data_IF_285064484664
#
_entry.id   IF_285064484664
#
_cell.length_a   1.000
_cell.length_b   1.000
_cell.length_c   1.000
_cell.angle_alpha   90.00
_cell.angle_beta   90.00
_cell.angle_gamma   90.00
#
_symmetry.space_group_name_H-M   'P 1'
#
loop_
_entity.id
_entity.type
_entity.pdbx_description
1 polymer ?
#
# COMPACT_ATOMS: atom_id res chain seq x y z
N UNK A 1 -23.51 -0.65 21.37
CA UNK A 1 -23.30 0.71 21.72
C UNK A 1 -22.51 1.14 20.42
N UNK A 2 -22.41 1.94 19.76
CA UNK A 2 -21.49 2.37 18.24
C UNK A 2 -19.93 2.91 18.81
N UNK A 3 -18.63 1.74 18.73
CA UNK A 3 -17.91 2.46 19.09
C UNK A 3 -16.96 3.20 18.40
N UNK A 4 -17.05 4.53 19.01
CA UNK A 4 -16.79 5.66 18.42
C UNK A 4 -15.40 5.92 18.44
N UNK A 5 -14.89 6.05 17.07
CA UNK A 5 -13.41 6.20 16.68
C UNK A 5 -12.63 7.60 17.38
N UNK A 6 -11.95 7.85 17.33
CA UNK A 6 -10.90 8.68 18.60
C UNK A 6 -9.89 9.26 17.40
N UNK A 7 -9.18 8.07 16.91
CA UNK A 7 -8.24 8.78 15.99
C UNK A 7 -7.77 7.50 14.25
N UNK A 8 -7.20 7.97 13.69
CA UNK A 8 -6.74 6.56 12.71
C UNK A 8 -5.46 7.47 12.29
N UNK A 9 -4.82 6.48 11.71
CA UNK A 9 -3.38 6.48 11.12
C UNK A 9 -3.23 5.85 10.46
N UNK A 10 -2.71 6.49 8.70
CA UNK A 10 -1.81 5.95 8.06
C UNK A 10 -0.11 5.97 8.17
N UNK A 11 -0.67 4.33 8.17
CA UNK A 11 0.90 3.70 8.18
C UNK A 11 1.61 3.21 6.50
N UNK A 12 2.56 3.30 5.97
CA UNK A 12 3.26 2.99 5.08
C UNK A 12 4.28 2.03 5.67
N UNK A 13 3.56 0.78 4.98
CA UNK A 13 5.11 -0.45 4.86
C UNK A 13 6.11 -0.14 3.83
N UNK A 14 6.07 0.67 3.19
CA UNK A 14 7.15 1.25 2.31
C UNK A 14 8.54 1.03 2.91
N UNK A 15 8.60 1.65 4.14
CA UNK A 15 9.84 1.96 4.78
C UNK A 15 10.69 1.17 5.40
N UNK A 16 9.96 0.60 6.54
CA UNK A 16 10.34 -1.06 7.10
C UNK A 16 10.24 -2.52 6.18
N UNK A 17 9.75 -2.38 5.05
CA UNK A 17 9.34 -3.70 3.78
C UNK A 17 9.33 -3.54 2.78
N UNK A 18 9.98 -2.45 2.25
CA UNK A 18 10.01 -1.81 0.97
C UNK A 18 8.55 -2.24 0.05
N UNK A 19 7.29 -2.47 0.47
CA UNK A 19 5.95 -2.55 -0.09
C UNK A 19 5.19 -1.21 0.03
N UNK A 20 4.81 -1.03 -1.20
CA UNK A 20 3.90 0.59 -0.90
C UNK A 20 2.44 -0.21 -0.80
N UNK A 21 2.68 -0.97 0.37
CA UNK A 21 1.22 -1.24 1.08
C UNK A 21 0.49 0.18 2.36
N UNK A 22 -0.94 0.07 2.15
CA UNK A 22 -1.44 1.16 3.18
C UNK A 22 -1.75 0.32 3.92
N UNK A 23 -2.07 0.63 5.47
CA UNK A 23 -2.95 0.39 6.36
C UNK A 23 -3.33 1.59 6.91
N UNK A 24 -4.39 1.45 7.38
CA UNK A 24 -5.23 2.50 7.95
C UNK A 24 -5.09 1.66 10.12
N UNK A 25 -4.56 2.10 10.44
CA UNK A 25 -4.91 2.25 11.97
C UNK A 25 -6.32 3.06 12.63
N UNK A 26 -6.80 2.29 12.83
CA UNK A 26 -8.09 2.93 13.34
C UNK A 26 -8.77 2.46 15.27
N UNK A 27 -8.62 3.54 15.51
CA UNK A 27 -8.65 3.72 17.44
C UNK A 27 -9.73 3.90 17.99
N UNK A 28 -10.61 3.71 18.53
CA UNK A 28 -11.62 3.46 19.04
C UNK A 28 -12.00 3.32 20.55
N UNK A 29 -13.18 4.14 20.97
CA UNK A 29 -13.33 3.74 22.73
C UNK A 29 -13.92 2.61 22.73
N UNK A 30 -13.53 1.71 23.42
CA UNK A 30 -14.20 0.33 24.68
C UNK A 30 -15.50 1.05 25.13
N UNK A 31 -16.09 0.02 25.64
CA UNK A 31 -17.59 -0.06 26.47
C UNK A 31 -17.42 0.62 28.13
N UNK A 32 -16.04 0.45 28.36
CA UNK A 32 -15.22 1.07 29.39
C UNK A 32 -14.38 2.12 29.05
N UNK A 33 -14.73 3.01 28.34
CA UNK A 33 -14.72 4.10 28.09
C UNK A 33 -12.64 4.66 27.20
N UNK A 34 -12.40 3.83 27.65
CA UNK A 34 -10.75 3.21 27.37
C UNK A 34 -10.57 3.44 25.54
N UNK A 35 -9.36 3.84 24.98
CA UNK A 35 -9.54 3.18 24.03
C UNK A 35 -8.42 1.60 24.05
N UNK A 36 -8.76 1.22 22.59
CA UNK A 36 -8.16 -0.20 22.45
C UNK A 36 -6.41 0.09 22.38
N UNK A 37 -5.71 -0.59 23.36
CA UNK A 37 -4.15 -1.07 22.79
C UNK A 37 -3.63 -0.90 21.78
N UNK A 38 -4.31 -1.66 21.04
CA UNK A 38 -3.96 -1.99 19.78
C UNK A 38 -5.21 -1.81 18.38
N UNK A 39 -4.93 -0.97 17.75
CA UNK A 39 -5.60 -0.25 16.44
C UNK A 39 -6.26 -1.46 15.90
N UNK A 40 -7.34 -1.41 15.36
CA UNK A 40 -7.57 -2.08 13.75
C UNK A 40 -7.07 -2.11 12.84
N UNK A 41 -6.79 -2.94 11.79
CA UNK A 41 -6.28 -2.64 11.08
C UNK A 41 -7.17 -3.25 9.63
N UNK A 42 -7.13 -2.01 9.23
CA UNK A 42 -7.85 -1.87 7.56
C UNK A 42 -6.71 -1.65 6.75
N UNK A 43 -6.64 -2.52 5.43
CA UNK A 43 -6.04 -2.00 4.03
C UNK A 43 -6.63 -1.46 3.22
N UNK A 44 -6.15 -0.66 2.08
CA UNK A 44 -6.61 0.49 1.42
C UNK A 44 -7.58 -0.43 0.62
N UNK A 45 -7.06 -1.96 0.07
CA UNK A 45 -8.19 -2.02 -0.61
C UNK A 45 -9.31 -3.11 0.13
N UNK A 46 -9.31 -3.16 1.18
CA UNK A 46 -10.65 -3.21 2.04
C UNK A 46 -11.55 -2.09 1.93
N UNK A 47 -10.79 -0.59 1.70
CA UNK A 47 -11.80 -0.05 1.99
C UNK A 47 -12.32 0.51 0.69
N UNK A 48 -11.42 0.11 -0.72
CA UNK A 48 -12.08 0.32 -1.95
C UNK A 48 -12.81 -0.66 -2.74
N UNK A 49 -13.00 -2.25 -2.21
CA UNK A 49 -14.01 -3.21 -1.99
C UNK A 49 -15.04 -2.87 -1.27
N UNK A 50 -14.96 -2.13 -0.10
CA UNK A 50 -16.32 -1.16 0.47
C UNK A 50 -16.73 -0.28 -0.72
N UNK A 51 -16.22 0.44 -0.84
CA UNK A 51 -16.77 1.29 -2.41
C UNK A 51 -17.57 1.14 -3.47
N UNK A 52 -17.18 -0.18 -3.56
CA UNK A 52 -17.46 -0.86 -5.19
C UNK A 52 -18.95 -1.22 -4.38
N UNK A 53 -19.25 -1.54 -3.16
CA UNK A 53 -20.76 -1.91 -2.82
C UNK A 53 -21.45 -0.23 -2.48
N UNK A 54 -20.81 0.37 -1.61
CA UNK A 54 -21.30 0.93 -0.96
C UNK A 54 -21.29 2.58 -1.40
N UNK A 55 -20.55 3.20 -2.36
CA UNK A 55 -19.93 4.32 -2.68
C UNK A 55 -19.56 4.14 -4.46
N UNK A 56 -20.56 3.60 -5.57
CA UNK A 56 -20.06 2.92 -6.54
C UNK A 56 -18.73 4.38 -7.58
N UNK A 57 -19.46 5.42 -7.06
CA UNK A 57 -18.43 7.17 -7.42
C UNK A 57 -17.38 7.08 -7.33
N UNK A 58 -16.77 6.89 -5.65
CA UNK A 58 -15.91 6.90 -5.09
C UNK A 58 -14.94 6.12 -5.20
N UNK A 59 -15.63 4.92 -5.71
CA UNK A 59 -14.96 3.09 -6.05
C UNK A 59 -14.28 3.38 -7.40
N UNK A 60 -15.12 4.28 -8.41
CA UNK A 60 -14.58 4.38 -9.50
C UNK A 60 -13.78 5.12 -10.20
N UNK A 61 -13.62 6.07 -8.99
CA UNK A 61 -12.51 7.55 -8.91
C UNK A 61 -11.19 6.78 -8.34
N UNK A 62 -10.88 5.77 -7.61
CA UNK A 62 -9.98 5.47 -7.34
C UNK A 62 -9.20 4.41 -7.82
N UNK A 63 -10.41 3.67 -8.85
CA UNK A 63 -9.90 2.69 -9.90
C UNK A 63 -8.95 3.41 -10.51
N UNK A 64 -9.64 4.33 -11.56
CA UNK A 64 -9.69 5.42 -12.37
C UNK A 64 -7.36 5.85 -11.93
N UNK A 65 -7.69 6.29 -10.66
CA UNK A 65 -6.60 6.99 -10.30
C UNK A 65 -5.07 6.03 -10.38
N UNK A 66 -5.74 4.45 -9.46
CA UNK A 66 -4.77 3.22 -10.15
C UNK A 66 -4.45 3.27 -11.37
N UNK A 67 -5.44 2.84 -12.12
CA UNK A 67 -5.14 2.76 -13.27
C UNK A 67 -4.29 3.47 -13.96
N UNK A 68 -4.05 4.78 -13.68
CA UNK A 68 -3.04 6.24 -14.54
C UNK A 68 -1.81 6.09 -13.52
N UNK A 69 -1.96 5.43 -12.27
CA UNK A 69 -0.72 4.86 -12.22
C UNK A 69 0.96 3.62 -12.91
N UNK A 70 1.26 3.90 -13.38
CA UNK A 70 2.30 2.47 -13.82
C UNK A 70 2.71 1.67 -12.76
N UNK A 71 3.35 0.68 -12.66
CA UNK A 71 3.86 -0.05 -11.04
C UNK A 71 3.80 -1.41 -11.57
N UNK A 72 5.06 -1.84 -11.18
CA UNK A 72 5.19 -3.63 -11.20
C UNK A 72 5.03 -4.11 -9.87
N UNK A 73 4.63 -3.40 -8.65
CA UNK A 73 4.26 -3.90 -7.54
C UNK A 73 3.19 -3.09 -7.25
N UNK A 74 2.59 -3.41 -5.93
CA UNK A 74 1.33 -2.88 -5.18
C UNK A 74 1.75 -0.96 -5.18
N UNK A 75 0.58 0.00 -5.30
CA UNK A 75 1.07 1.33 -5.17
C UNK A 75 -0.08 1.68 -4.33
N UNK A 76 -0.12 1.88 -3.04
CA UNK A 76 -0.98 2.10 -2.66
C UNK A 76 -0.80 3.68 -2.11
N UNK A 77 0.37 3.88 -1.96
CA UNK A 77 1.20 4.89 -1.36
C UNK A 77 0.86 6.12 -2.48
N UNK A 78 1.38 5.49 -3.55
CA UNK A 78 0.86 6.51 -5.00
C UNK A 78 -0.42 7.05 -5.52
N UNK A 79 -1.30 5.87 -4.87
CA UNK A 79 -2.83 6.01 -5.15
C UNK A 79 -2.97 7.44 -3.89
N UNK A 80 -2.34 7.13 -2.96
CA UNK A 80 -2.84 7.64 -1.63
C UNK A 80 -2.69 8.83 -1.77
N UNK A 81 -1.18 9.54 -2.39
CA UNK A 81 -0.64 10.78 -2.15
C UNK A 81 -1.56 11.43 -3.58
N UNK A 82 -1.89 11.50 -4.00
CA UNK A 82 -3.22 11.77 -5.50
C UNK A 82 -4.34 11.65 -4.71
N UNK A 83 -4.89 10.48 -3.79
CA UNK A 83 -6.16 11.43 -3.41
C UNK A 83 -6.16 12.67 -2.19
N UNK A 84 -5.05 12.02 -1.61
CA UNK A 84 -4.56 13.56 -0.69
C UNK A 84 -4.52 14.83 -1.24
N UNK A 85 -3.97 14.35 -2.30
CA UNK A 85 -3.70 16.29 -3.55
C UNK A 85 -4.64 16.59 -4.09
N UNK A 86 -6.03 16.03 -3.47
CA UNK A 86 -6.73 16.10 -4.61
C UNK A 86 -8.50 16.33 -3.59
N UNK A 87 -7.97 16.68 -2.31
CA UNK A 87 -8.32 16.48 -1.26
C UNK A 87 -9.48 15.22 -0.95
N UNK A 88 -9.48 14.11 -2.19
CA UNK A 88 -10.46 13.00 -1.47
C UNK A 88 -10.80 12.51 -0.38
N UNK A 89 -12.04 12.56 0.07
CA UNK A 89 -12.42 12.75 1.64
C UNK A 89 -12.30 10.84 2.41
N UNK A 90 -10.78 10.06 2.32
CA UNK A 90 -10.72 8.73 2.32
C UNK A 90 -10.88 8.60 3.53
N UNK A 91 -10.62 9.60 4.53
CA UNK A 91 -10.50 9.41 5.87
C UNK A 91 -12.23 8.74 6.32
N UNK A 92 -13.11 9.90 5.87
CA UNK A 92 -14.78 9.57 5.99
C UNK A 92 -15.09 8.23 5.69
N UNK A 93 -14.59 7.57 4.45
CA UNK A 93 -14.77 6.30 3.85
C UNK A 93 -14.18 5.42 4.85
N UNK A 94 -13.15 5.45 5.30
CA UNK A 94 -12.31 4.34 6.40
C UNK A 94 -13.48 4.29 7.47
N UNK A 95 -13.92 5.25 8.31
CA UNK A 95 -15.01 6.20 9.14
C UNK A 95 -16.05 5.07 8.71
N UNK A 96 -17.02 5.19 7.89
CA UNK A 96 -18.21 4.45 7.30
C UNK A 96 -17.30 3.26 6.85
N UNK A 97 -16.66 2.84 6.99
CA UNK A 97 -16.40 1.06 6.42
C UNK A 97 -15.85 0.62 8.28
N UNK A 98 -15.58 1.02 9.15
CA UNK A 98 -15.40 1.16 10.29
C UNK A 98 -17.19 0.39 11.19
N UNK A 99 -17.54 1.46 10.64
CA UNK A 99 -19.23 1.42 11.42
C UNK A 99 -20.04 0.59 10.39
N UNK A 100 -19.82 0.07 9.36
CA UNK A 100 -20.54 -1.04 8.74
C UNK A 100 -19.73 -2.82 9.41
N UNK A 101 -19.02 -2.81 10.07
CA UNK A 101 -17.98 -3.82 10.50
C UNK A 101 -19.51 -4.58 11.17
N UNK A 102 -19.27 -6.17 11.22
CA UNK A 102 -20.20 -6.34 12.36
C UNK A 102 -20.05 -6.45 13.39
N UNK A 103 -20.88 -6.35 14.47
CA UNK A 103 -20.62 -5.79 15.81
C UNK A 103 -19.55 -6.86 16.41
N UNK A 104 -19.82 -8.06 15.99
CA UNK A 104 -19.14 -9.49 16.66
C UNK A 104 -17.34 -8.85 16.37
N UNK A 105 -16.99 -8.77 14.97
CA UNK A 105 -15.98 -8.79 14.19
C UNK A 105 -15.00 -7.56 15.52
N UNK A 106 -15.71 -6.35 15.93
CA UNK A 106 -15.66 -5.13 16.65
C UNK A 106 -14.88 -5.85 18.04
N UNK A 107 -16.03 -6.79 18.76
CA UNK A 107 -15.93 -7.23 19.95
C UNK A 107 -15.06 -8.26 19.69
N UNK A 108 -14.56 -8.73 18.82
CA UNK A 108 -13.36 -9.84 19.35
C UNK A 108 -12.45 -9.21 19.06
N UNK A 109 -11.92 -8.20 17.99
CA UNK A 109 -10.43 -7.41 18.24
C UNK A 109 -10.66 -6.81 19.62
N UNK A 110 -11.83 -6.18 20.28
CA UNK A 110 -11.78 -5.56 21.49
C UNK A 110 -10.98 -6.78 22.70
N UNK A 111 -11.77 -7.80 22.43
CA UNK A 111 -11.02 -9.38 23.26
C UNK A 111 -9.97 -9.55 23.30
N UNK A 112 -9.26 -9.39 22.12
CA UNK A 112 -8.16 -9.88 21.59
C UNK A 112 -6.98 -8.28 22.24
N UNK A 113 -7.50 -7.38 22.25
CA UNK A 113 -6.87 -6.01 22.16
C UNK A 113 -6.38 -5.87 24.28
N UNK A 114 -7.49 -6.46 24.61
CA UNK A 114 -7.26 -6.83 25.77
C UNK A 114 -6.60 -8.17 26.90
N UNK A 115 -6.15 -9.25 25.72
CA UNK A 115 -5.34 -10.09 26.28
C UNK A 115 -3.94 -10.24 26.14
N UNK A 116 -3.95 -9.74 27.31
CA UNK A 116 -2.32 -9.19 27.70
C UNK A 116 -1.05 -10.39 26.76
N UNK A 117 -0.87 -10.15 25.58
CA UNK A 117 -0.10 -10.80 24.70
C UNK A 117 1.09 -10.27 25.37
N UNK A 118 1.65 -10.59 26.11
CA UNK A 118 2.89 -10.38 26.83
C UNK A 118 4.27 -9.93 25.33
N UNK A 119 4.20 -8.32 25.08
CA UNK A 119 5.51 -7.99 24.23
C UNK A 119 6.80 -9.06 24.24
N UNK A 120 7.47 -9.21 25.69
CA UNK A 120 8.55 -9.53 25.79
C UNK A 120 8.47 -11.25 24.95
N UNK A 121 7.55 -12.07 24.72
CA UNK A 121 7.02 -12.86 23.55
C UNK A 121 7.16 -12.59 22.07
N UNK A 122 7.51 -11.09 21.86
CA UNK A 122 7.25 -10.54 20.53
C UNK A 122 8.60 -9.98 20.28
N UNK A 123 9.94 -10.51 19.98
CA UNK A 123 11.50 -9.86 20.11
C UNK A 123 11.33 -8.49 19.05
N UNK A 124 10.69 -8.81 18.13
CA UNK A 124 10.21 -7.51 17.24
C UNK A 124 9.12 -7.45 16.83
N UNK A 125 7.97 -6.53 17.03
CA UNK A 125 6.59 -6.08 16.31
C UNK A 125 6.53 -6.29 15.31
N UNK A 126 7.85 -5.72 14.26
CA UNK A 126 7.81 -6.00 12.70
C UNK A 126 7.39 -7.09 12.17
N UNK A 127 8.60 -8.20 13.07
CA UNK A 127 8.47 -9.41 13.08
C UNK A 127 7.27 -10.51 13.56
N UNK A 128 6.63 -9.85 14.33
CA UNK A 128 4.95 -10.64 14.23
C UNK A 128 4.23 -9.92 12.96
N UNK A 129 4.35 -9.10 12.63
CA UNK A 129 3.58 -8.30 11.47
C UNK A 129 4.06 -9.21 10.26
N UNK A 130 5.00 -9.55 10.14
CA UNK A 130 5.68 -10.61 9.20
C UNK A 130 5.60 -11.87 9.03
N UNK A 131 5.13 -12.31 10.63
CA UNK A 131 5.01 -14.10 10.54
C UNK A 131 3.30 -14.02 10.34
N UNK A 132 2.58 -12.83 10.44
CA UNK A 132 1.07 -13.44 10.17
C UNK A 132 1.02 -12.71 8.67
N UNK A 133 1.83 -12.51 8.20
CA UNK A 133 1.35 -12.29 6.56
C UNK A 133 2.87 -13.39 5.77
N UNK A 134 3.27 -14.22 5.78
CA UNK A 134 4.44 -15.02 5.46
C UNK A 134 4.81 -14.32 3.79
N UNK A 135 3.93 -14.39 3.51
CA UNK A 135 4.16 -13.84 1.79
C UNK A 135 4.40 -12.61 1.55
N UNK A 136 4.20 -11.73 2.44
CA UNK A 136 4.75 -10.10 2.40
C UNK A 136 6.74 -9.76 2.28
N UNK A 137 7.12 -10.91 3.00
CA UNK A 137 8.65 -10.66 3.53
C UNK A 137 9.73 -11.03 2.50
N UNK A 138 8.79 -12.05 1.74
CA UNK A 138 9.50 -13.20 0.81
C UNK A 138 9.14 -12.81 -0.60
N UNK A 139 8.54 -12.12 -0.91
CA UNK A 139 7.93 -11.72 -2.16
C UNK A 139 8.09 -10.42 -2.53
N UNK A 140 9.89 -10.45 -3.01
CA UNK A 140 10.55 -9.45 -4.15
C UNK A 140 10.31 -7.56 -3.82
N UNK A 141 9.36 -7.49 -3.13
CA UNK A 141 8.87 -6.48 -2.83
C UNK A 141 10.13 -4.88 -3.30
N UNK A 142 11.17 -5.24 -2.16
CA UNK A 142 12.11 -3.97 -2.40
C UNK A 142 13.16 -4.60 -4.06
N UNK A 143 13.01 -5.25 -4.44
CA UNK A 143 13.33 -5.50 -5.95
C UNK A 143 12.91 -4.77 -6.90
N UNK A 144 11.01 -5.07 -6.41
CA UNK A 144 9.91 -4.38 -7.31
C UNK A 144 10.35 -2.65 -7.25
N UNK A 145 10.59 -2.38 -6.23
CA UNK A 145 11.00 -0.62 -5.75
C UNK A 145 12.00 -0.34 -6.36
N UNK A 146 13.11 -1.17 -6.40
CA UNK A 146 14.41 -0.93 -7.19
C UNK A 146 13.83 -0.77 -9.00
N UNK A 147 13.25 -2.13 -8.96
CA UNK A 147 12.95 -2.04 -10.48
C UNK A 147 11.95 -0.64 -11.04
N UNK A 148 11.15 -0.28 -10.17
CA UNK A 148 10.64 1.15 -10.79
C UNK A 148 11.57 2.18 -10.38
N UNK A 149 12.60 2.52 -9.62
CA UNK A 149 12.90 3.56 -9.53
C UNK A 149 14.12 3.70 -10.66
N UNK A 150 14.36 2.12 -10.87
CA UNK A 150 15.45 2.51 -12.34
C UNK A 150 14.48 2.79 -13.70
N UNK A 151 13.09 2.30 -14.08
CA UNK A 151 12.63 2.12 -14.96
C UNK A 151 11.89 4.08 -15.18
N UNK A 152 11.54 4.94 -13.43
CA UNK A 152 11.54 6.35 -13.77
C UNK A 152 12.86 6.75 -14.14
N UNK A 153 13.80 6.67 -13.40
CA UNK A 153 14.94 7.45 -13.65
C UNK A 153 15.55 7.11 -15.66
N UNK A 154 15.63 6.09 -16.18
CA UNK A 154 15.80 5.72 -17.25
C UNK A 154 14.26 6.39 -18.28
N UNK A 155 12.98 6.57 -18.01
CA UNK A 155 12.07 6.76 -18.58
C UNK A 155 12.69 8.42 -18.80
N UNK A 156 12.89 9.23 -17.58
CA UNK A 156 13.21 10.21 -17.41
C UNK A 156 14.47 10.68 -18.31
N UNK A 157 15.63 9.98 -18.17
CA UNK A 157 16.71 10.38 -19.18
C UNK A 157 16.16 9.95 -21.00
N UNK A 158 15.44 9.26 -20.82
CA UNK A 158 15.34 8.80 -22.34
C UNK A 158 14.06 10.02 -22.58
N UNK A 159 13.16 10.78 -21.89
CA UNK A 159 12.65 11.66 -22.45
C UNK A 159 12.79 13.01 -22.62
N UNK A 160 14.47 13.08 -22.14
CA UNK A 160 15.31 14.32 -22.20
C UNK A 160 16.73 13.94 -23.24
N UNK A 161 16.65 12.59 -23.74
CA UNK A 161 17.61 12.79 -24.97
C UNK A 161 16.75 12.62 -26.17
N UNK A 162 15.55 12.23 -26.14
CA UNK A 162 14.31 12.11 -27.17
C UNK A 162 13.09 12.41 -27.04
N UNK A 163 12.95 13.58 -27.19
CA UNK A 163 12.14 14.60 -26.75
C UNK A 163 11.25 14.29 -27.70
N UNK A 164 11.55 14.66 -29.35
CA UNK A 164 10.78 14.36 -30.53
C UNK A 164 9.48 13.04 -30.26
N UNK A 165 10.28 11.84 -29.54
CA UNK A 165 9.42 10.78 -29.74
C UNK A 165 8.13 10.93 -29.14
N UNK A 166 8.19 11.45 -27.86
CA UNK A 166 7.12 11.86 -26.91
C UNK A 166 6.21 12.97 -27.10
N UNK A 167 6.24 14.03 -28.17
CA UNK A 167 5.91 15.16 -28.66
C UNK A 167 4.55 14.97 -29.82
N UNK A 168 5.04 13.23 -30.00
CA UNK A 168 4.52 12.86 -31.30
C UNK A 168 3.43 12.23 -30.72
N UNK A 169 1.67 12.38 -30.82
CA UNK A 169 1.13 11.17 -29.92
C UNK A 169 0.90 10.06 -30.84
N UNK A 170 1.52 8.93 -30.85
CA UNK A 170 1.51 8.13 -31.40
C UNK A 170 1.53 6.89 -30.09
N UNK A 171 0.20 6.24 -29.95
CA UNK A 171 0.11 5.24 -28.94
C UNK A 171 0.65 3.90 -28.95
N UNK A 172 0.91 3.97 -30.36
CA UNK A 172 1.35 2.45 -30.72
C UNK A 172 2.85 2.32 -30.49
N UNK A 173 3.49 3.35 -30.69
CA UNK A 173 4.80 3.09 -30.73
C UNK A 173 5.53 3.65 -29.21
N UNK A 174 4.28 4.27 -28.55
CA UNK A 174 4.70 4.76 -27.25
C UNK A 174 4.71 2.99 -26.67
N UNK A 175 3.48 2.30 -26.52
CA UNK A 175 3.25 0.98 -26.30
C UNK A 175 4.54 0.00 -26.87
N UNK A 176 4.85 0.09 -27.16
CA UNK A 176 6.28 -1.55 -27.53
C UNK A 176 7.07 -0.72 -27.55
N UNK A 177 7.58 0.72 -27.24
CA UNK A 177 8.83 1.45 -26.39
C UNK A 177 8.54 0.91 -24.95
N UNK A 178 7.30 0.92 -24.22
CA UNK A 178 7.02 0.80 -22.81
C UNK A 178 7.65 -0.26 -22.83
N UNK A 179 6.71 -1.27 -23.75
CA UNK A 179 7.31 -2.94 -23.19
C UNK A 179 8.42 -3.25 -23.24
N UNK A 180 9.29 -2.62 -24.10
CA UNK A 180 11.07 -2.83 -24.43
C UNK A 180 11.79 -2.58 -23.02
N UNK A 181 10.87 -1.02 -22.11
CA UNK A 181 11.56 -0.36 -21.30
C UNK A 181 10.99 -1.85 -20.40
N UNK A 182 9.86 -2.05 -20.33
CA UNK A 182 9.33 -2.98 -19.03
C UNK A 182 10.65 -3.87 -18.81
N UNK A 183 10.71 -4.59 -20.03
CA UNK A 183 11.29 -5.94 -20.10
C UNK A 183 13.03 -5.68 -19.85
N UNK A 184 13.36 -4.84 -19.89
CA UNK A 184 15.28 -4.73 -20.22
C UNK A 184 15.67 -3.66 -18.80
N UNK A 185 14.21 -2.84 -18.33
CA UNK A 185 14.64 -2.75 -17.09
C UNK A 185 14.00 -3.55 -15.52
N UNK A 186 13.42 -4.45 -16.11
CA UNK A 186 13.35 -5.76 -15.32
C UNK A 186 14.42 -6.72 -14.85
N UNK A 187 14.73 -7.26 -16.67
CA UNK A 187 15.98 -7.87 -16.53
C UNK A 187 17.29 -7.19 -16.05
N UNK A 188 17.72 -6.06 -15.83
CA UNK A 188 18.46 -5.28 -15.09
C UNK A 188 18.37 -5.14 -13.72
N UNK A 189 17.25 -4.80 -13.33
CA UNK A 189 17.21 -4.76 -11.74
C UNK A 189 17.29 -5.72 -11.04
N UNK A 190 16.70 -7.12 -11.95
CA UNK A 190 17.09 -8.57 -11.15
C UNK A 190 18.31 -8.89 -10.92
N UNK A 191 19.26 -8.41 -12.29
CA UNK A 191 20.29 -8.65 -12.10
C UNK A 191 21.31 -8.25 -10.90
N UNK A 192 21.03 -6.94 -10.96
CA UNK A 192 21.83 -5.69 -9.74
C UNK A 192 21.43 -6.55 -8.19
N UNK A 193 20.16 -6.56 -8.21
CA UNK A 193 18.94 -7.19 -6.67
C UNK A 193 20.47 -8.02 -6.35
N UNK A 194 20.29 -9.28 -7.30
CA UNK A 194 21.02 -10.78 -7.27
C UNK A 194 22.28 -10.40 -7.07
N UNK A 195 23.28 -9.37 -7.29
CA UNK A 195 24.25 -9.48 -6.97
C UNK A 195 24.64 -8.94 -5.87
N UNK A 196 23.41 -7.91 -5.80
CA UNK A 196 23.87 -7.34 -3.72
C UNK A 196 23.02 -7.96 -2.64
N UNK A 197 22.55 -8.62 -3.17
CA UNK A 197 21.85 -9.78 -2.42
C UNK A 197 22.86 -10.99 -1.93
N UNK A 198 23.63 -11.37 -2.73
CA UNK A 198 24.78 -12.34 -2.83
C UNK A 198 26.17 -11.84 -2.33
N UNK A 199 26.29 -10.28 -2.28
CA UNK A 199 27.37 -9.42 -1.66
C UNK A 199 27.29 -9.11 0.02
N UNK A 200 25.67 -8.85 0.24
CA UNK A 200 25.90 -8.65 1.25
C UNK A 200 25.50 -9.80 2.22
N UNK A 201 25.68 -11.02 2.05
CA UNK A 201 25.83 -12.31 2.95
C UNK A 201 27.53 -12.91 3.51
N UNK A 202 28.12 -11.75 3.05
CA UNK A 202 29.36 -11.73 3.38
C UNK A 202 30.10 -10.53 4.55
#
# INVERSE_FOLDING_TARGET
>A
MMNKITRIEEISDMLDFGTDLVKFHIFFKKNDGNEVSVPFIVYLWDIIKFLENSEPDAAAYVNKVSKSIRSYGMKDGKILKILHGEEFPLHSFVEKYFQNLPVDKIHKHIEWSEKIINPSYIEDFREFERQFQPDLANSNSRRILFIEALDEVVQKEVNKFYPEFFEVRNNDLYAKYDEILMEKVGELGSELDNFFFKNSKK
#
